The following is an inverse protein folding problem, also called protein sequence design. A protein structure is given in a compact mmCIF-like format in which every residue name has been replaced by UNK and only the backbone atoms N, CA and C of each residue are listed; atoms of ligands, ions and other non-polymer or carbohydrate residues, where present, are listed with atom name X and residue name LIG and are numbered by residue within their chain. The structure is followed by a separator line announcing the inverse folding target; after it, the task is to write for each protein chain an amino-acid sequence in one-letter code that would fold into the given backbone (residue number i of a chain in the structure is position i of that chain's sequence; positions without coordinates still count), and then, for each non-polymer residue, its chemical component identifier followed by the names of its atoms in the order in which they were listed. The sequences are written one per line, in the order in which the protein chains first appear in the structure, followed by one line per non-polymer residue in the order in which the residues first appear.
data_IF_345043862592
#
_entry.id   IF_345043862592
#
_cell.length_a   1.000
_cell.length_b   1.000
_cell.length_c   1.000
_cell.angle_alpha   90.00
_cell.angle_beta   90.00
_cell.angle_gamma   90.00
#
_symmetry.space_group_name_H-M   'P 1'
#
loop_
_entity.id
_entity.type
_entity.pdbx_description
1 polymer ?
#
# COMPACT_ATOMS: atom_id res chain seq x y z
N UNK A 1 -14.68 -13.89 -0.60
CA UNK A 1 -14.36 -12.51 -0.31
C UNK A 1 -14.72 -11.96 0.53
N UNK A 2 -13.43 -10.78 0.76
CA UNK A 2 -13.10 -10.00 1.84
C UNK A 2 -14.26 -9.47 3.12
N UNK A 3 -14.26 -9.41 3.86
CA UNK A 3 -14.97 -8.45 4.35
C UNK A 3 -15.08 -7.05 4.13
N UNK A 4 -16.37 -6.40 4.70
CA UNK A 4 -16.29 -4.68 4.11
C UNK A 4 -15.33 -4.22 5.10
N UNK A 5 -15.36 -4.46 6.45
CA UNK A 5 -14.18 -3.83 7.39
C UNK A 5 -12.83 -4.29 6.87
N UNK A 6 -12.27 -4.94 6.36
CA UNK A 6 -11.02 -5.10 6.01
C UNK A 6 -10.62 -4.29 5.01
N UNK A 7 -11.46 -3.70 3.63
CA UNK A 7 -11.14 -2.91 2.83
C UNK A 7 -11.05 -1.50 3.32
N UNK A 8 -11.99 -1.33 3.63
CA UNK A 8 -12.11 0.02 4.23
C UNK A 8 -10.97 0.34 5.83
N UNK A 9 -10.36 -0.69 6.38
CA UNK A 9 -9.35 -0.15 7.31
C UNK A 9 -7.70 -0.16 5.81
N UNK A 10 -7.90 -0.79 4.87
CA UNK A 10 -7.03 -0.39 4.08
C UNK A 10 -6.89 0.49 3.33
N UNK A 11 -8.07 1.40 2.77
CA UNK A 11 -8.09 2.50 2.28
C UNK A 11 -8.15 3.79 3.25
N UNK A 12 -8.48 3.36 5.22
CA UNK A 12 -7.98 4.35 5.80
C UNK A 12 -5.98 4.33 6.10
N UNK A 13 -5.65 3.39 5.95
CA UNK A 13 -4.17 3.18 5.91
C UNK A 13 -3.29 3.76 4.97
N UNK A 14 -4.30 3.99 3.68
CA UNK A 14 -3.45 4.52 2.07
C UNK A 14 -3.69 5.87 2.57
N UNK A 15 -5.04 6.55 3.28
CA UNK A 15 -5.10 8.02 3.00
C UNK A 15 -4.02 8.56 4.03
N UNK A 16 -4.13 8.01 5.20
CA UNK A 16 -2.78 8.38 6.33
C UNK A 16 -1.68 8.46 5.82
N UNK A 17 -1.33 7.28 5.18
CA UNK A 17 0.01 7.34 4.58
C UNK A 17 0.26 8.12 3.44
N UNK A 18 -0.41 8.58 2.41
CA UNK A 18 -0.26 9.96 1.53
C UNK A 18 -0.13 10.94 2.45
N UNK A 19 -0.75 11.34 3.91
CA UNK A 19 -1.14 12.29 4.42
C UNK A 19 -0.05 13.18 4.91
N UNK A 20 1.06 11.44 5.95
CA UNK A 20 2.16 12.00 6.31
C UNK A 20 2.70 11.86 5.33
N UNK A 21 2.65 11.43 4.10
CA UNK A 21 4.54 10.69 3.91
C UNK A 21 5.71 11.90 3.50
N UNK A 22 5.16 13.01 3.09
CA UNK A 22 5.90 14.48 3.43
C UNK A 22 7.10 14.37 4.95
N UNK A 23 6.05 14.21 5.86
CA UNK A 23 6.89 14.17 7.00
C UNK A 23 7.44 13.16 7.95
N UNK A 24 6.70 12.17 6.81
CA UNK A 24 7.78 10.92 7.34
C UNK A 24 9.41 10.53 6.42
N UNK A 25 9.04 11.53 5.24
CA UNK A 25 10.66 11.24 4.00
C UNK A 25 11.38 12.69 5.30
N UNK A 26 10.84 13.56 5.69
CA UNK A 26 11.56 14.16 6.01
C UNK A 26 12.51 14.03 7.68
N UNK A 27 11.85 13.50 8.12
CA UNK A 27 12.04 12.74 9.45
C UNK A 27 12.95 11.37 9.24
N UNK A 28 12.54 10.85 8.48
CA UNK A 28 13.29 9.40 7.64
C UNK A 28 14.70 10.16 7.16
N UNK A 29 14.93 10.86 6.71
CA UNK A 29 16.30 11.98 6.84
C UNK A 29 17.32 12.30 7.06
N UNK A 30 16.78 13.03 8.11
CA UNK A 30 17.17 13.79 9.32
C UNK A 30 17.53 12.46 10.39
N UNK A 31 16.69 11.78 10.96
CA UNK A 31 17.06 10.59 11.66
C UNK A 31 18.24 9.22 11.15
N UNK A 32 18.81 9.54 9.56
CA UNK A 32 19.70 8.90 8.88
C UNK A 32 20.88 9.83 9.00
N UNK A 33 21.09 11.09 8.57
CA UNK A 33 21.78 11.90 8.28
C UNK A 33 23.47 11.57 9.28
N UNK A 34 24.19 11.28 8.63
CA UNK A 34 25.39 10.96 9.85
C UNK A 34 25.90 12.31 10.10
N UNK A 35 25.58 13.63 9.82
CA UNK A 35 25.97 15.17 9.30
C UNK A 35 25.70 15.65 10.94
N UNK A 36 24.59 15.64 11.47
CA UNK A 36 23.62 15.78 12.66
C UNK A 36 24.63 15.17 13.54
N UNK A 37 24.24 16.03 15.05
CA UNK A 37 24.49 15.37 16.33
C UNK A 37 23.73 14.28 16.52
N UNK A 38 23.88 13.34 17.21
CA UNK A 38 23.52 12.48 17.88
C UNK A 38 21.72 13.10 18.97
N UNK A 39 21.90 13.82 19.28
CA UNK A 39 20.43 14.26 19.72
C UNK A 39 19.46 14.93 18.70
N UNK A 40 19.73 15.46 17.64
CA UNK A 40 18.99 15.95 16.70
C UNK A 40 18.41 14.41 16.05
N UNK A 41 19.79 13.32 15.75
CA UNK A 41 18.98 12.67 15.19
C UNK A 41 18.08 11.52 16.45
N UNK A 42 18.11 11.80 17.51
CA UNK A 42 17.40 11.05 18.41
C UNK A 42 15.85 11.52 18.27
N UNK A 43 15.83 13.02 18.49
CA UNK A 43 15.27 13.55 18.65
C UNK A 43 13.84 13.70 17.28
N UNK A 44 14.83 13.30 16.21
CA UNK A 44 13.97 13.23 14.54
C UNK A 44 13.34 11.66 14.88
N UNK A 45 13.86 10.43 15.53
CA UNK A 45 13.48 9.21 15.62
C UNK A 45 12.16 9.46 16.48
N UNK A 46 12.23 9.70 17.81
CA UNK A 46 11.09 10.39 18.32
C UNK A 46 9.81 10.67 17.51
N UNK A 47 10.30 11.63 17.24
CA UNK A 47 9.10 12.42 16.34
C UNK A 47 8.36 11.46 15.68
N UNK A 48 9.30 10.95 14.74
CA UNK A 48 9.09 9.77 13.81
C UNK A 48 8.02 8.35 14.53
N UNK A 49 8.30 8.22 15.59
CA UNK A 49 7.91 7.13 16.13
C UNK A 49 6.41 7.74 16.71
N UNK A 50 6.29 9.10 17.31
CA UNK A 50 4.86 9.58 17.77
C UNK A 50 4.22 9.86 16.64
N UNK A 51 3.86 9.40 15.16
CA UNK A 51 3.14 9.25 13.74
C UNK A 51 2.25 8.31 14.00
N UNK A 52 0.90 8.09 13.77
CA UNK A 52 0.09 7.61 13.68
C UNK A 52 0.85 5.94 13.06
N UNK A 53 0.93 5.03 13.63
CA UNK A 53 1.53 3.83 12.67
C UNK A 53 0.90 3.12 11.94
N UNK A 54 -0.77 3.25 11.18
CA UNK A 54 -0.97 3.57 9.80
C UNK A 54 -0.63 4.22 9.17
N UNK A 55 -0.07 5.68 9.21
CA UNK A 55 0.75 6.17 8.50
C UNK A 55 2.01 5.69 7.39
N UNK A 56 2.42 4.60 7.95
CA UNK A 56 2.96 3.60 7.29
C UNK A 56 3.41 3.31 6.03
N UNK A 57 3.65 3.40 5.15
CA UNK A 57 3.33 2.99 3.54
C UNK A 57 3.35 1.28 3.69
N UNK A 58 4.15 0.41 4.27
CA UNK A 58 4.53 -0.65 4.44
C UNK A 58 3.50 -1.67 5.16
N UNK A 59 2.53 -0.94 5.76
CA UNK A 59 1.47 -0.78 6.08
C UNK A 59 0.31 -1.15 5.31
N UNK A 60 0.48 -0.67 4.33
CA UNK A 60 -0.52 -0.46 3.49
C UNK A 60 -0.58 -2.13 2.07
N UNK A 61 -1.55 -2.65 2.04
CA UNK A 61 -1.85 -4.20 1.02
C UNK A 61 -2.12 -3.78 0.13
N UNK A 62 -1.95 -4.21 -1.37
CA UNK A 62 -2.41 -3.99 -2.39
C UNK A 62 -3.52 -5.35 -2.50
N UNK A 63 -4.96 -4.89 -3.20
CA UNK A 63 -6.24 -6.05 -2.52
C UNK A 63 -7.05 -5.61 -3.82
N UNK A 64 -7.50 -7.11 -4.59
CA UNK A 64 -7.84 -6.80 -5.47
C UNK A 64 -9.63 -5.84 -5.50
N UNK A 65 -9.63 -5.45 -6.26
CA UNK A 65 -10.79 -4.01 -6.04
C UNK A 65 -11.65 -4.52 -6.58
N UNK A 66 -12.11 -6.13 -6.53
CA UNK A 66 -13.84 -6.91 -7.02
C UNK A 66 -13.76 -7.65 -5.35
N UNK A 67 -13.08 -8.19 -5.26
CA UNK A 67 -12.87 -9.64 -4.34
C UNK A 67 -12.15 -9.13 -2.65
N UNK A 68 -11.31 -8.35 -2.78
CA UNK A 68 -10.35 -7.90 -1.60
C UNK A 68 -9.42 -8.79 -1.24
N UNK A 69 -9.25 -9.42 -2.32
CA UNK A 69 -7.94 -10.58 -2.09
C UNK A 69 -6.71 -9.96 -2.01
N UNK A 70 -5.95 -10.21 -0.85
CA UNK A 70 -4.42 -9.52 -0.77
C UNK A 70 -3.05 -10.17 -1.96
N UNK A 71 -3.64 -11.60 -1.98
CA UNK A 71 -2.89 -12.37 -2.90
C UNK A 71 -2.62 -12.29 -4.16
N UNK A 72 -2.00 -13.21 -4.96
CA UNK A 72 -2.56 -13.10 -6.63
C UNK A 72 -2.77 -11.53 -7.45
N UNK A 73 -2.15 -10.58 -6.68
CA UNK A 73 -3.00 -9.27 -7.53
C UNK A 73 -1.72 -9.00 -8.53
N UNK A 74 -2.74 -8.47 -9.53
CA UNK A 74 -1.72 -7.78 -10.55
C UNK A 74 -1.77 -6.56 -10.39
N UNK A 75 -0.39 -5.70 -10.06
CA UNK A 75 -0.64 -4.40 -9.85
C UNK A 75 -1.41 -3.22 -11.51
N UNK A 76 -1.10 -3.83 -12.55
CA UNK A 76 -1.35 -3.23 -13.67
C UNK A 76 -2.81 -3.26 -14.00
N UNK A 77 -3.26 -4.20 -13.56
CA UNK A 77 -4.87 -4.32 -13.66
C UNK A 77 -5.57 -3.72 -12.48
N UNK A 78 -5.20 -3.97 -11.27
CA UNK A 78 -5.79 -3.84 -9.91
C UNK A 78 -6.71 -4.77 -9.15
N UNK A 79 -6.92 -5.86 -9.82
CA UNK A 79 -7.33 -7.12 -9.29
C UNK A 79 -6.19 -8.26 -9.36
N UNK A 80 -7.02 -9.16 -8.94
CA UNK A 80 -6.04 -10.77 -8.74
C UNK A 80 -6.34 -11.46 -9.44
N UNK A 81 -5.64 -12.56 -9.52
CA UNK A 81 -5.17 -13.63 -11.01
C UNK A 81 -6.65 -14.38 -11.16
N UNK A 82 -7.65 -14.73 -10.29
CA UNK A 82 -9.02 -15.06 -10.33
C UNK A 82 -9.90 -14.34 -11.14
N UNK A 83 -9.67 -13.40 -10.70
CA UNK A 83 -11.01 -12.20 -11.36
C UNK A 83 -10.18 -11.79 -12.70
N UNK A 84 -8.92 -11.73 -13.02
CA UNK A 84 -8.18 -11.38 -14.41
C UNK A 84 -8.80 -12.73 -14.94
N UNK A 85 -8.96 -13.73 -14.60
CA UNK A 85 -9.26 -14.85 -15.55
C UNK A 85 -10.68 -15.03 -15.98
N UNK A 86 -11.53 -14.74 -14.87
CA UNK A 86 -13.00 -14.34 -15.24
C UNK A 86 -13.43 -13.48 -16.60
N UNK A 87 -13.13 -11.93 -16.02
CA UNK A 87 -12.77 -10.98 -17.24
C UNK A 87 -12.29 -10.98 -18.55
N UNK A 88 -11.48 -11.55 -18.02
CA UNK A 88 -10.71 -12.35 -19.62
C UNK A 88 -11.96 -13.19 -20.16
N UNK A 89 -12.11 -14.21 -19.88
CA UNK A 89 -13.62 -14.80 -20.63
C UNK A 89 -14.54 -14.14 -20.79
N UNK A 90 -15.04 -12.93 -20.24
CA UNK A 90 -15.71 -12.44 -20.43
C UNK A 90 -15.95 -11.24 -21.00
N UNK A 91 -14.56 -11.00 -21.92
CA UNK A 91 -14.23 -10.24 -22.66
C UNK A 91 -14.35 -8.97 -22.27
N UNK A 92 -13.72 -8.77 -21.11
CA UNK A 92 -14.11 -7.31 -20.25
C UNK A 92 -12.80 -6.72 -20.65
N UNK A 93 -11.74 -7.52 -20.40
CA UNK A 93 -10.45 -7.13 -20.96
C UNK A 93 -9.77 -6.69 -22.00
N UNK A 94 -9.36 -5.75 -22.97
CA UNK A 94 -9.16 -5.67 -23.75
C UNK A 94 -7.64 -6.13 -24.29
N UNK A 95 -7.45 -6.98 -25.28
CA UNK A 95 -6.34 -7.35 -25.70
C UNK A 95 -5.55 -8.35 -25.06
N UNK A 96 -6.83 -8.98 -23.92
CA UNK A 96 -6.32 -10.42 -23.17
C UNK A 96 -6.82 -11.61 -23.51
N UNK A 97 -5.74 -12.57 -24.52
CA UNK A 97 -6.66 -13.96 -24.84
C UNK A 97 -6.12 -15.08 -23.62
N UNK A 98 -6.59 -16.48 -24.07
CA UNK A 98 -5.80 -17.06 -23.00
C UNK A 98 -4.97 -17.76 -23.96
N UNK A 99 -3.68 -18.20 -23.05
CA UNK A 99 -3.01 -19.54 -23.75
C UNK A 99 -3.26 -20.39 -23.55
N UNK A 100 -3.59 -20.98 -22.46
CA UNK A 100 -4.48 -22.19 -22.16
C UNK A 100 -6.20 -21.91 -21.99
N UNK A 101 -6.88 -22.84 -22.35
CA UNK A 101 -8.02 -23.15 -21.70
C UNK A 101 -8.23 -23.80 -20.85
#
# INVERSE_FOLDING_TARGET
MSKVSITERNKKRLNLSKKYSAKRTVLKKLSKNKTLSMEERFQAAVKLAKLPRNSASTRYRNRCAITGRPRGYYRKLGVSRIAVRDLTAESQIPGMTKSSW
#
